data_IF_731749740898
#
_entry.id   IF_731749740898
#
_cell.length_a   1.000
_cell.length_b   1.000
_cell.length_c   1.000
_cell.angle_alpha   90.00
_cell.angle_beta   90.00
_cell.angle_gamma   90.00
#
_symmetry.space_group_name_H-M   'P 1'
#
loop_
_entity.id
_entity.type
_entity.pdbx_description
1 polymer ?
#
# COMPACT_ATOMS: atom_id res chain seq x y z
N UNK A 1 11.01 1.69 -12.79
CA UNK A 1 11.38 2.89 -13.08
C UNK A 1 12.54 3.05 -14.55
N UNK A 2 13.47 2.40 -14.48
CA UNK A 2 14.18 2.67 -15.48
C UNK A 2 13.67 1.90 -17.02
N UNK A 3 13.09 0.89 -17.05
CA UNK A 3 12.34 0.54 -18.29
C UNK A 3 11.43 1.90 -18.82
N UNK A 4 10.57 2.10 -18.05
CA UNK A 4 9.59 3.10 -18.38
C UNK A 4 10.34 4.43 -18.78
N UNK A 5 10.95 4.81 -17.86
CA UNK A 5 11.91 6.29 -18.09
C UNK A 5 12.32 5.89 -19.72
N UNK A 6 13.02 5.06 -20.24
CA UNK A 6 13.78 4.48 -21.47
C UNK A 6 13.12 4.39 -22.99
N UNK A 7 11.92 3.58 -22.50
CA UNK A 7 10.68 3.65 -23.48
C UNK A 7 9.61 4.63 -23.91
N UNK A 8 9.57 5.50 -22.15
CA UNK A 8 8.61 6.74 -22.47
C UNK A 8 9.93 7.73 -22.82
N UNK A 9 11.18 7.76 -23.00
CA UNK A 9 11.77 8.81 -22.95
C UNK A 9 11.45 10.21 -22.10
N UNK A 10 11.18 9.87 -21.31
CA UNK A 10 11.18 11.05 -20.01
C UNK A 10 11.57 10.34 -18.76
N UNK A 11 11.95 11.04 -17.68
CA UNK A 11 11.93 10.93 -16.56
C UNK A 11 10.48 10.21 -15.72
N UNK A 12 10.49 9.15 -14.82
CA UNK A 12 9.48 8.68 -14.28
C UNK A 12 8.62 9.44 -13.51
N UNK A 13 8.86 10.33 -12.72
CA UNK A 13 7.98 11.64 -12.39
C UNK A 13 7.23 12.36 -13.30
N UNK A 14 7.96 12.62 -14.52
CA UNK A 14 7.49 13.07 -15.53
C UNK A 14 6.17 12.05 -15.73
N UNK A 15 6.74 10.47 -16.37
CA UNK A 15 5.67 9.95 -17.05
C UNK A 15 4.30 9.36 -16.18
N UNK A 16 4.19 9.67 -14.71
CA UNK A 16 3.52 9.37 -13.77
C UNK A 16 2.52 10.56 -13.81
N UNK A 17 3.15 11.59 -13.41
CA UNK A 17 2.31 12.68 -13.86
C UNK A 17 1.39 12.80 -15.05
N UNK A 18 1.51 12.58 -16.72
CA UNK A 18 1.11 12.89 -17.47
C UNK A 18 0.48 11.57 -17.36
N UNK A 19 0.56 10.37 -17.06
CA UNK A 19 -0.03 9.17 -17.73
C UNK A 19 -0.76 8.51 -16.76
N UNK A 20 -0.72 8.90 -15.32
CA UNK A 20 -1.30 8.15 -14.21
C UNK A 20 -2.09 9.32 -13.60
N UNK A 21 -1.52 10.26 -12.63
CA UNK A 21 -1.83 11.30 -11.35
C UNK A 21 -2.99 12.02 -12.28
N UNK A 22 -2.80 12.73 -13.49
CA UNK A 22 -3.42 13.73 -13.58
C UNK A 22 -4.86 13.30 -14.80
N UNK A 23 -4.31 11.61 -15.34
CA UNK A 23 -5.73 11.77 -16.12
C UNK A 23 -6.38 10.86 -15.07
N UNK A 24 -6.05 10.66 -13.84
CA UNK A 24 -7.27 9.99 -12.37
C UNK A 24 -7.62 10.79 -12.11
N UNK A 25 -7.20 12.16 -12.05
CA UNK A 25 -7.47 13.32 -11.52
C UNK A 25 -7.26 14.00 -9.53
N UNK A 26 -5.80 13.29 -9.69
CA UNK A 26 -5.04 12.98 -8.47
C UNK A 26 -4.69 13.87 -8.04
N UNK A 27 -5.10 15.11 -7.60
CA UNK A 27 -4.75 16.55 -7.19
C UNK A 27 -3.46 16.97 -6.36
N UNK A 28 -3.89 16.15 -4.93
CA UNK A 28 -3.61 15.87 -3.90
C UNK A 28 -2.34 15.03 -3.79
N UNK A 29 -1.87 14.29 -4.77
CA UNK A 29 -0.83 13.09 -5.09
C UNK A 29 0.27 13.85 -5.57
N UNK A 30 1.16 13.97 -5.11
CA UNK A 30 2.71 14.68 -5.39
C UNK A 30 4.21 14.03 -5.56
N UNK A 31 4.55 14.01 -6.42
CA UNK A 31 5.92 12.72 -6.21
C UNK A 31 6.80 13.78 -4.85
N UNK A 32 7.69 12.99 -4.43
CA UNK A 32 9.10 13.72 -3.83
C UNK A 32 10.27 12.83 -3.51
N UNK A 33 11.62 13.34 -3.76
CA UNK A 33 12.70 12.85 -3.23
C UNK A 33 13.14 13.27 -2.49
N UNK A 34 12.19 13.80 -2.00
CA UNK A 34 13.01 14.43 -0.40
C UNK A 34 11.93 13.33 0.83
N UNK A 35 12.49 14.04 1.98
CA UNK A 35 11.21 13.97 3.18
C UNK A 35 10.21 14.83 2.81
N UNK A 36 10.02 16.02 2.31
CA UNK A 36 9.12 16.77 2.46
C UNK A 36 7.84 16.57 2.51
N UNK A 37 6.54 16.49 3.46
CA UNK A 37 5.14 16.28 2.52
C UNK A 37 4.65 17.55 2.85
N UNK A 38 3.81 17.85 2.17
CA UNK A 38 3.06 18.70 1.61
C UNK A 38 1.56 18.99 3.45
N UNK A 39 1.72 20.43 3.41
CA UNK A 39 0.92 20.83 4.58
C UNK A 39 -0.82 20.33 4.31
N UNK A 40 -1.45 20.84 5.25
CA UNK A 40 -1.32 19.91 6.29
C UNK A 40 -0.37 18.34 6.51
N UNK A 41 -0.02 18.06 7.25
CA UNK A 41 0.53 16.84 7.53
C UNK A 41 0.00 16.12 8.55
N UNK A 42 -0.07 14.63 8.22
CA UNK A 42 -0.97 13.57 9.41
C UNK A 42 0.49 12.88 9.93
N UNK A 43 0.84 13.48 11.04
CA UNK A 43 2.26 13.19 11.63
C UNK A 43 1.75 11.33 12.57
N UNK A 44 3.28 11.13 11.43
CA UNK A 44 3.54 9.19 12.16
C UNK A 44 4.43 9.61 13.07
N UNK A 45 4.50 8.33 13.65
CA UNK A 45 4.96 7.96 15.02
C UNK A 45 5.44 6.15 14.33
N UNK A 46 6.66 5.86 15.08
CA UNK A 46 7.30 4.60 15.09
C UNK A 46 8.49 4.35 16.06
N UNK A 47 8.61 2.74 16.11
CA UNK A 47 9.61 2.30 17.33
C UNK A 47 10.18 1.11 16.70
N UNK A 48 10.54 0.90 14.80
CA UNK A 48 11.23 0.03 14.64
C UNK A 48 12.17 -0.10 14.93
N UNK A 49 13.19 1.14 14.52
CA UNK A 49 14.69 1.35 15.23
C UNK A 49 15.32 1.06 16.10
N UNK A 50 14.16 0.50 17.34
CA UNK A 50 14.54 0.27 18.75
C UNK A 50 15.45 -0.91 18.57
N UNK A 51 15.44 -1.98 17.55
CA UNK A 51 16.15 -3.04 17.80
C UNK A 51 18.18 -2.83 16.90
N UNK A 52 17.88 -2.08 16.07
CA UNK A 52 18.90 -1.63 15.38
C UNK A 52 19.62 -0.44 16.22
N UNK A 53 19.22 -0.01 16.80
CA UNK A 53 19.78 1.30 17.80
C UNK A 53 19.96 0.38 18.90
N UNK A 54 19.70 -0.70 19.50
CA UNK A 54 20.20 -1.73 20.90
C UNK A 54 19.70 -0.95 22.19
N UNK A 55 18.13 -0.42 22.02
CA UNK A 55 17.50 0.33 23.34
C UNK A 55 17.04 -0.69 24.00
N UNK A 56 17.00 -0.96 25.08
CA UNK A 56 16.73 -1.93 26.09
C UNK A 56 15.45 -1.48 26.27
N UNK A 57 14.53 -3.11 26.49
CA UNK A 57 13.21 -3.19 26.72
C UNK A 57 12.07 -2.52 27.34
N UNK A 58 13.33 -1.97 28.66
CA UNK A 58 12.40 -1.26 29.83
C UNK A 58 12.48 0.48 29.78
N UNK A 59 13.54 1.10 28.59
CA UNK A 59 13.05 1.46 28.01
C UNK A 59 12.26 2.10 26.96
N UNK A 60 11.71 3.59 27.21
CA UNK A 60 10.95 3.78 26.36
C UNK A 60 11.18 4.35 25.21
N UNK A 61 10.74 3.80 24.13
CA UNK A 61 11.60 4.40 22.63
C UNK A 61 10.13 4.63 21.72
N UNK A 62 9.55 5.93 21.64
CA UNK A 62 8.79 6.17 20.69
C UNK A 62 9.11 7.61 19.82
N UNK A 63 9.40 7.59 18.18
CA UNK A 63 9.78 8.64 17.55
C UNK A 63 8.69 9.16 16.69
N UNK A 64 8.67 10.53 16.63
CA UNK A 64 8.43 11.47 15.37
C UNK A 64 8.92 10.81 14.17
N UNK A 65 7.96 10.10 13.07
CA UNK A 65 8.97 9.95 11.90
C UNK A 65 8.47 10.14 10.70
N UNK A 66 7.69 11.18 10.64
CA UNK A 66 6.73 12.16 9.19
C UNK A 66 8.11 12.36 8.46
N UNK A 67 9.01 13.05 8.82
CA UNK A 67 9.76 13.60 7.88
C UNK A 67 11.10 12.50 7.44
N UNK A 68 10.52 11.24 7.31
CA UNK A 68 12.04 10.24 6.93
C UNK A 68 12.17 10.32 5.49
N UNK A 69 13.14 10.22 4.48
CA UNK A 69 13.10 10.12 2.81
C UNK A 69 13.36 8.74 2.99
N UNK A 70 11.93 7.97 2.43
CA UNK A 70 11.74 6.22 1.80
C UNK A 70 12.26 6.48 0.40
N UNK A 71 12.66 7.33 -0.29
CA UNK A 71 13.74 7.39 -1.83
C UNK A 71 13.73 6.28 -1.85
N UNK A 72 15.10 5.53 -0.94
CA UNK A 72 15.22 4.14 -1.18
C UNK A 72 14.32 3.20 -1.87
N UNK A 73 12.95 3.31 -0.93
CA UNK A 73 12.07 1.98 -1.14
C UNK A 73 11.40 2.10 -2.49
N UNK A 74 11.42 3.06 -3.52
CA UNK A 74 10.61 2.62 -5.01
C UNK A 74 11.99 3.88 -5.88
N UNK A 75 11.62 2.78 -6.86
CA UNK A 75 12.69 3.90 -8.19
C UNK A 75 12.33 5.61 -8.14
N UNK A 76 13.56 6.16 -8.69
CA UNK A 76 13.24 7.28 -8.45
C UNK A 76 12.53 8.34 -9.14
N UNK A 77 11.24 8.83 -8.64
CA UNK A 77 10.22 9.85 -8.87
C UNK A 77 8.98 8.77 -8.61
N UNK A 78 8.99 7.72 -8.54
CA UNK A 78 7.67 7.18 -7.87
C UNK A 78 7.16 6.97 -6.32
N UNK A 79 8.30 8.20 -5.37
CA UNK A 79 8.02 8.54 -4.51
C UNK A 79 6.65 9.11 -4.26
N UNK A 80 5.83 9.06 -3.39
CA UNK A 80 4.40 10.14 -3.56
C UNK A 80 3.81 10.01 -2.09
N UNK A 81 2.99 11.44 -1.83
CA UNK A 81 2.62 11.29 -0.57
C UNK A 81 1.21 11.88 -1.57
N UNK A 82 0.19 11.36 -0.50
CA UNK A 82 -1.58 11.47 -1.06
C UNK A 82 -1.96 12.08 0.44
N UNK A 83 -3.54 12.09 -0.22
CA UNK A 83 -4.59 12.13 0.91
C UNK A 83 -5.44 11.21 0.70
N UNK A 84 -6.81 11.38 1.33
CA UNK A 84 -7.49 10.21 1.49
C UNK A 84 -8.29 10.38 0.38
N UNK A 85 -8.82 11.17 0.03
CA UNK A 85 -9.76 11.54 -1.47
C UNK A 85 -8.85 11.22 -2.49
N UNK A 86 -7.81 11.66 -2.81
CA UNK A 86 -6.86 11.16 -4.05
C UNK A 86 -6.57 9.29 -3.31
N UNK A 87 -6.15 8.95 -2.54
CA UNK A 87 -6.44 7.34 -2.25
C UNK A 87 -8.00 6.22 -2.82
N UNK A 88 -9.05 7.03 -2.05
CA UNK A 88 -10.38 6.24 -2.53
C UNK A 88 -10.19 6.73 -3.96
N UNK A 89 -9.90 7.87 -4.80
CA UNK A 89 -10.11 8.22 -6.26
C UNK A 89 -9.02 6.62 -6.95
N UNK A 90 -7.61 6.21 -6.27
CA UNK A 90 -7.09 5.02 -6.55
C UNK A 90 -7.36 4.58 -6.75
N UNK A 91 -8.32 3.67 -5.74
CA UNK A 91 -9.41 2.35 -5.15
C UNK A 91 -10.05 2.32 -6.53
N UNK A 92 -10.49 3.37 -7.13
CA UNK A 92 -12.00 3.31 -7.97
C UNK A 92 -11.16 2.94 -9.25
N UNK A 93 -10.21 3.87 -9.45
CA UNK A 93 -9.07 4.06 -10.85
C UNK A 93 -9.17 3.04 -11.69
N UNK A 94 -8.08 2.37 -10.76
CA UNK A 94 -6.62 1.18 -10.42
C UNK A 94 -8.19 0.05 -10.55
N UNK A 95 -9.16 -0.12 -9.95
CA UNK A 95 -10.02 -1.15 -9.69
C UNK A 95 -11.31 -1.38 -10.60
N UNK A 96 -11.48 -0.22 -11.50
CA UNK A 96 -11.89 -0.17 -12.96
C UNK A 96 -11.32 -0.58 -14.07
N UNK A 97 -9.99 -0.34 -13.57
CA UNK A 97 -9.14 -0.54 -15.16
C UNK A 97 -9.29 0.85 -16.14
N UNK A 98 -9.27 2.21 -15.06
CA UNK A 98 -10.05 3.26 -16.00
C UNK A 98 -8.69 4.07 -16.87
N UNK A 99 -7.26 3.47 -16.70
CA UNK A 99 -6.80 4.17 -17.83
C UNK A 99 -6.20 2.66 -18.84
N UNK A 100 -6.58 1.35 -18.56
CA UNK A 100 -5.89 0.41 -19.36
C UNK A 100 -7.11 0.26 -20.06
N UNK A 101 -6.41 -0.76 -21.19
CA UNK A 101 -7.19 -1.48 -22.09
C UNK A 101 -7.62 -2.58 -21.54
N UNK A 102 -9.05 -3.63 -21.59
CA UNK A 102 -9.41 -4.64 -21.20
C UNK A 102 -8.54 -5.94 -20.89
N UNK A 103 -7.75 -6.12 -21.69
CA UNK A 103 -6.73 -7.17 -21.89
C UNK A 103 -5.50 -6.67 -20.73
N UNK A 104 -4.85 -5.54 -20.76
CA UNK A 104 -4.37 -5.03 -19.80
C UNK A 104 -4.83 -4.97 -18.53
N UNK A 105 -5.96 -4.33 -18.00
CA UNK A 105 -6.85 -4.50 -17.17
C UNK A 105 -7.19 -6.03 -16.63
N UNK A 106 -7.24 -7.38 -17.23
CA UNK A 106 -7.04 -8.72 -16.85
C UNK A 106 -6.23 -9.24 -16.58
N UNK A 107 -4.54 -8.69 -17.26
CA UNK A 107 -3.06 -9.34 -17.01
C UNK A 107 -3.14 -8.59 -15.48
N UNK A 108 -3.21 -7.45 -15.58
CA UNK A 108 -2.76 -6.76 -14.43
C UNK A 108 -3.74 -7.82 -12.96
N UNK A 109 -5.12 -7.58 -13.16
CA UNK A 109 -6.16 -8.08 -12.70
C UNK A 109 -6.14 -9.64 -12.20
N UNK A 110 -6.58 -10.77 -13.18
CA UNK A 110 -6.71 -12.24 -13.06
C UNK A 110 -5.76 -13.05 -12.15
N UNK A 111 -6.60 -13.77 -11.07
CA UNK A 111 -5.78 -14.87 -10.55
C UNK A 111 -4.97 -15.44 -10.84
N UNK A 112 -4.39 -15.14 -11.96
CA UNK A 112 -3.20 -16.06 -12.52
C UNK A 112 -2.20 -16.88 -11.88
N UNK A 113 -1.95 -16.60 -10.81
CA UNK A 113 -1.01 -16.55 -10.04
C UNK A 113 -1.76 -17.58 -8.42
N UNK A 114 -2.84 -17.69 -8.40
CA UNK A 114 -2.94 -18.83 -7.18
C UNK A 114 -2.45 -19.73 -7.41
N UNK A 115 -1.78 -20.82 -6.36
CA UNK A 115 -1.56 -21.88 -6.34
C UNK A 115 -0.02 -21.78 -6.84
N UNK A 116 0.76 -20.42 -7.49
CA UNK A 116 1.92 -20.28 -7.67
C UNK A 116 3.15 -19.99 -6.43
N UNK A 117 4.09 -20.47 -6.69
CA UNK A 117 5.36 -20.02 -5.63
C UNK A 117 5.22 -20.82 -4.29
N UNK A 118 6.06 -21.08 -3.36
CA UNK A 118 6.48 -22.10 -2.42
C UNK A 118 7.10 -20.98 -1.15
N UNK A 119 7.26 -21.30 -0.07
CA UNK A 119 7.73 -21.12 0.93
C UNK A 119 9.50 -21.13 1.00
N UNK A 120 10.35 -20.55 1.31
CA UNK A 120 11.61 -19.90 1.07
C UNK A 120 11.96 -19.86 2.72
N UNK A 121 13.10 -20.38 2.76
CA UNK A 121 13.54 -19.76 4.38
C UNK A 121 14.15 -18.61 4.67
N UNK A 122 14.74 -18.45 3.44
CA UNK A 122 15.21 -17.11 3.56
C UNK A 122 14.19 -15.32 2.99
N UNK A 123 12.93 -15.74 2.72
CA UNK A 123 12.00 -15.18 2.35
C UNK A 123 10.83 -15.16 2.97
N UNK A 124 10.88 -16.06 4.25
CA UNK A 124 9.13 -16.01 5.49
C UNK A 124 9.15 -14.70 6.02
N UNK A 125 8.03 -14.20 6.21
CA UNK A 125 7.01 -14.84 5.72
C UNK A 125 6.31 -14.59 3.92
N UNK A 126 6.82 -13.64 3.79
CA UNK A 126 6.73 -12.88 2.22
C UNK A 126 7.07 -14.24 0.88
N UNK A 127 7.75 -15.24 0.74
CA UNK A 127 7.59 -15.94 0.01
C UNK A 127 6.91 -17.00 0.28
N UNK A 128 5.50 -17.79 -0.21
CA UNK A 128 5.02 -18.41 0.15
C UNK A 128 3.71 -18.64 -1.29
N UNK A 129 3.24 -19.75 -1.27
CA UNK A 129 2.08 -20.03 -1.98
C UNK A 129 0.79 -19.31 -2.12
N UNK A 130 1.03 -19.12 -3.10
CA UNK A 130 -0.55 -17.48 -3.52
C UNK A 130 -1.16 -17.73 -3.50
N UNK A 131 -2.50 -17.72 -2.80
CA UNK A 131 -3.95 -17.91 -2.21
C UNK A 131 -5.04 -17.22 -2.01
N UNK A 132 -6.59 -17.69 -1.96
CA UNK A 132 -7.18 -16.86 -2.14
C UNK A 132 -7.40 -15.77 -1.40
N UNK A 133 -6.47 -15.80 -0.38
CA UNK A 133 -6.64 -14.50 1.09
C UNK A 133 -5.97 -13.58 0.67
N UNK A 134 -4.29 -13.84 0.14
CA UNK A 134 -3.69 -13.20 -0.35
C UNK A 134 -2.60 -13.54 -1.71
N UNK A 135 -3.25 -12.75 -3.19
CA UNK A 135 -2.35 -13.02 -3.98
C UNK A 135 -1.58 -12.18 -4.69
N UNK A 136 -1.11 -11.95 -5.82
CA UNK A 136 -0.68 -10.93 -6.65
C UNK A 136 -1.03 -10.80 -8.27
N UNK A 137 -1.80 -9.79 -8.22
CA UNK A 137 -1.47 -9.60 -9.60
C UNK A 137 0.18 -8.33 -10.68
N UNK A 138 -0.35 -7.78 -11.27
CA UNK A 138 0.77 -7.29 -11.99
C UNK A 138 0.64 -5.46 -11.50
N UNK A 139 1.62 -5.48 -9.89
CA UNK A 139 1.17 -4.23 -9.54
C UNK A 139 0.24 -3.93 -8.37
N UNK A 140 -0.66 -5.28 -7.88
CA UNK A 140 -1.78 -5.02 -7.26
C UNK A 140 -1.71 -6.36 -6.59
N UNK A 141 -2.53 -5.95 -5.21
CA UNK A 141 -2.83 -7.25 -4.16
C UNK A 141 -4.59 -7.50 -4.44
N UNK A 142 -4.56 -8.97 -4.43
CA UNK A 142 -5.76 -9.72 -4.54
C UNK A 142 -5.95 -10.24 -3.08
N UNK A 143 -7.06 -9.93 -2.69
CA UNK A 143 -7.60 -10.82 -1.26
C UNK A 143 -8.94 -11.06 -1.49
N UNK A 144 -9.39 -12.58 -1.98
CA UNK A 144 -10.64 -13.34 -2.42
C UNK A 144 -10.74 -12.62 -4.03
N UNK A 145 -12.42 -11.45 -3.73
CA UNK A 145 -12.59 -10.58 -5.05
C UNK A 145 -12.18 -9.28 -4.82
N UNK A 146 -11.35 -8.71 -3.73
CA UNK A 146 -11.17 -7.72 -3.67
C UNK A 146 -9.59 -7.54 -4.15
N UNK A 147 -9.56 -5.91 -4.75
CA UNK A 147 -8.38 -5.52 -5.76
C UNK A 147 -7.46 -4.54 -4.29
N UNK A 148 -6.14 -4.70 -3.98
CA UNK A 148 -5.56 -3.62 -3.11
C UNK A 148 -4.57 -3.12 -3.31
N UNK A 149 -4.24 -2.77 -2.50
CA UNK A 149 -2.50 -1.71 -1.90
C UNK A 149 -2.65 -1.49 -0.56
N UNK A 150 -1.62 -2.19 0.37
CA UNK A 150 -1.72 -1.79 1.97
C UNK A 150 -0.43 -1.77 2.41
N UNK A 151 0.10 -0.45 1.91
CA UNK A 151 1.29 -0.32 1.82
C UNK A 151 1.52 -0.27 3.93
N UNK A 152 2.84 -0.40 4.71
CA UNK A 152 2.92 -0.24 6.17
C UNK A 152 4.62 0.00 6.13
N UNK A 153 4.77 1.61 6.13
CA UNK A 153 5.97 1.91 6.54
C UNK A 153 6.10 2.84 7.41
N UNK A 154 7.23 3.26 8.14
CA UNK A 154 7.62 4.32 8.90
C UNK A 154 6.59 5.37 10.13
N UNK A 155 5.82 4.21 10.25
CA UNK A 155 4.49 4.64 11.75
C UNK A 155 3.13 5.09 10.90
N UNK A 156 3.29 4.63 9.47
CA UNK A 156 2.17 4.52 8.61
C UNK A 156 1.74 3.42 8.24
N UNK A 157 0.21 3.40 8.53
CA UNK A 157 -0.48 1.88 7.68
C UNK A 157 -1.25 2.42 6.87
N UNK A 158 -1.29 2.68 5.43
CA UNK A 158 -2.44 2.46 4.84
C UNK A 158 -3.20 1.28 3.78
N UNK A 159 -4.10 1.49 3.16
CA UNK A 159 -5.05 0.68 2.67
C UNK A 159 -6.21 1.31 1.50
N UNK A 160 -5.82 0.91 0.58
CA UNK A 160 -6.94 1.33 -0.87
C UNK A 160 -7.33 0.37 -0.98
N UNK A 161 -8.71 -0.06 -1.20
CA UNK A 161 -9.18 -1.17 -1.53
C UNK A 161 -10.28 -1.45 -2.68
N UNK A 162 -10.58 -1.68 -3.45
CA UNK A 162 -12.06 -1.90 -4.45
C UNK A 162 -12.39 -3.22 -4.98
N UNK A 163 -13.51 -3.52 -4.94
CA UNK A 163 -14.35 -4.68 -4.94
C UNK A 163 -15.34 -4.06 -6.22
N UNK A 164 -15.18 -5.16 -7.27
CA UNK A 164 -15.45 -4.44 -8.29
C UNK A 164 -17.25 -4.94 -8.91
N UNK A 165 -17.42 -5.79 -8.53
CA UNK A 165 -18.79 -6.59 -7.93
C UNK A 165 -19.90 -5.69 -7.59
N UNK A 166 -19.38 -5.18 -6.83
CA UNK A 166 -20.38 -3.92 -5.71
C UNK A 166 -19.99 -2.61 -6.13
N UNK A 167 -18.97 -2.13 -6.86
CA UNK A 167 -18.19 -0.98 -6.89
C UNK A 167 -18.33 -0.53 -5.43
N UNK A 168 -17.46 -1.28 -4.74
CA UNK A 168 -17.36 -0.31 -3.24
C UNK A 168 -15.40 0.14 -3.41
N UNK A 169 -15.34 1.12 -2.92
CA UNK A 169 -14.39 1.40 -2.74
C UNK A 169 -14.24 1.82 -1.54
N UNK A 170 -12.79 1.75 -0.48
CA UNK A 170 -12.12 2.34 0.71
C UNK A 170 -10.77 2.15 0.96
N UNK A 171 -10.66 3.22 1.55
CA UNK A 171 -9.37 3.75 1.78
C UNK A 171 -9.38 3.96 2.75
N UNK A 172 -8.35 3.84 3.90
CA UNK A 172 -8.14 3.79 5.24
C UNK A 172 -6.43 4.42 5.19
N UNK A 173 -6.19 5.12 6.31
CA UNK A 173 -5.29 5.36 6.70
C UNK A 173 -4.82 5.64 7.93
N UNK A 174 -4.05 5.04 8.84
CA UNK A 174 -3.41 4.94 10.55
C UNK A 174 -2.52 5.30 10.63
N UNK A 175 -2.01 6.03 12.05
CA UNK A 175 -0.90 6.28 12.80
C UNK A 175 -1.07 5.56 13.66
N UNK A 176 0.56 5.06 14.40
CA UNK A 176 0.56 4.42 15.76
C UNK A 176 0.32 5.42 17.38
N UNK A 177 -0.11 4.68 17.98
CA UNK A 177 0.04 5.21 19.27
C UNK A 177 0.99 4.51 20.10
N UNK A 178 1.77 4.89 21.31
CA UNK A 178 2.89 3.77 21.85
C UNK A 178 2.75 2.55 21.94
N UNK A 179 1.54 2.14 21.85
CA UNK A 179 0.93 0.93 23.01
C UNK A 179 1.04 0.06 21.36
N UNK A 180 0.86 0.32 19.97
CA UNK A 180 0.89 -0.50 19.42
C UNK A 180 2.22 -1.59 18.64
N UNK A 181 3.44 -0.80 19.36
CA UNK A 181 4.56 -2.05 19.04
C UNK A 181 4.85 -2.48 20.46
N UNK A 182 5.23 -3.61 19.93
CA UNK A 182 6.05 -4.59 21.31
C UNK A 182 6.98 -4.01 21.87
N UNK A 183 7.67 -5.24 22.37
CA UNK A 183 8.81 -4.64 23.28
C UNK A 183 10.33 -5.08 22.33
N UNK A 184 10.45 -4.99 20.99
CA UNK A 184 11.01 -5.26 19.88
C UNK A 184 11.10 -4.15 18.87
N UNK A 185 9.60 -3.13 19.47
CA UNK A 185 9.50 -2.26 18.31
C UNK A 185 8.61 -2.66 16.37
N UNK A 186 8.12 -4.02 17.05
CA UNK A 186 7.11 -5.00 15.83
C UNK A 186 6.14 -3.95 15.98
N UNK A 187 5.38 -3.87 14.76
CA UNK A 187 3.68 -3.76 14.26
C UNK A 187 3.38 -4.11 13.66
N UNK A 188 2.06 -4.24 13.64
CA UNK A 188 1.11 -4.54 12.34
C UNK A 188 0.61 -3.53 11.33
N UNK A 189 0.14 -3.76 9.88
CA UNK A 189 -0.72 -2.91 9.05
C UNK A 189 -2.37 -2.88 9.70
N UNK A 190 -2.46 -1.93 10.78
CA UNK A 190 -3.50 -1.85 11.33
C UNK A 190 -4.54 -1.31 10.50
N UNK A 191 -4.41 -0.29 9.18
CA UNK A 191 -5.30 -0.34 8.06
C UNK A 191 -5.67 -0.97 7.21
N UNK A 192 -5.44 -2.70 7.15
CA UNK A 192 -5.75 -3.83 6.35
C UNK A 192 -6.71 -4.27 7.72
N UNK A 193 -6.26 -4.49 8.81
CA UNK A 193 -7.48 -4.38 9.66
C UNK A 193 -8.40 -3.66 10.00
N UNK A 194 -8.86 -2.39 9.81
CA UNK A 194 -9.52 -1.74 9.59
C UNK A 194 -10.33 -1.78 8.61
N UNK A 195 -9.84 -2.11 7.44
CA UNK A 195 -10.34 -2.14 5.95
C UNK A 195 -10.96 -4.07 5.84
N UNK A 196 -10.74 -4.61 6.44
CA UNK A 196 -11.73 -5.62 6.49
C UNK A 196 -12.24 -6.09 7.38
N UNK A 197 -12.32 -5.17 8.59
CA UNK A 197 -13.55 -4.88 9.18
C UNK A 197 -14.90 -3.82 8.65
N UNK A 198 -14.26 -2.92 7.80
CA UNK A 198 -15.49 -2.55 6.92
C UNK A 198 -15.83 -2.72 6.03
N UNK A 199 -15.34 -3.47 4.61
CA UNK A 199 -15.13 -4.73 3.82
C UNK A 199 -16.25 -5.51 4.51
N UNK A 200 -16.34 -6.40 5.66
CA UNK A 200 -16.96 -7.03 6.18
C UNK A 200 -18.47 -6.97 6.38
N UNK A 201 -18.95 -5.61 7.11
CA UNK A 201 -19.50 -4.72 7.15
C UNK A 201 -20.58 -4.16 5.72
N UNK A 202 -19.94 -4.00 4.93
CA UNK A 202 -20.38 -3.16 3.87
C UNK A 202 -20.16 -3.98 2.87
N UNK A 203 -19.92 -5.13 2.47
CA UNK A 203 -20.06 -6.18 1.31
C UNK A 203 -20.47 -7.60 2.17
N UNK A 204 -21.37 -7.88 2.30
CA UNK A 204 -21.49 -9.19 4.04
C UNK A 204 -21.30 -10.36 2.41
N UNK A 205 -21.97 -10.27 1.80
CA UNK A 205 -22.09 -11.21 0.65
C UNK A 205 -20.42 -11.66 -0.30
N UNK A 206 -19.89 -10.95 -0.08
CA UNK A 206 -18.49 -10.96 -0.53
C UNK A 206 -17.42 -9.68 0.14
N UNK A 207 -17.34 -10.87 1.92
CA UNK A 207 -16.12 -10.04 2.49
C UNK A 207 -14.90 -10.20 2.03
N UNK A 208 -13.91 -9.63 2.60
CA UNK A 208 -12.60 -9.19 2.09
C UNK A 208 -12.21 -10.68 3.03
N UNK A 209 -11.56 -11.84 2.71
CA UNK A 209 -10.73 -12.91 3.51
C UNK A 209 -10.30 -12.27 4.89
N UNK A 210 -10.65 -12.89 5.84
CA UNK A 210 -10.04 -12.40 6.85
C UNK A 210 -8.64 -13.40 7.42
N UNK A 211 -7.38 -12.64 7.75
CA UNK A 211 -6.38 -13.45 7.95
C UNK A 211 -6.64 -14.49 9.00
N UNK A 212 -6.03 -15.53 9.44
CA UNK A 212 -6.75 -16.91 9.91
C UNK A 212 -5.53 -16.39 11.24
N UNK A 213 -6.22 -16.37 12.40
CA UNK A 213 -6.03 -15.61 13.69
C UNK A 213 -4.84 -16.73 13.71
#
# INVERSE_FOLDING_TARGET
GEILSKIGKKPLDVLLREKVLTPMGLKNTTGSQTSEIPSPVLHAFDSERRGALKIPANVAFYEESSFWNVQWGTPMGANETTNIDDMATTAIKVGTGALLSKSSYEAMTAPNLLGFGHKQDNCAPSCFTQVNGYNYGIGVVRSGSWLLQNPLLDGYSATEAYLPSEKIAIAVATTFAPEAFDSQGNYKNSSDTVFRLIGAYVAPDDPPPQAKN
#
